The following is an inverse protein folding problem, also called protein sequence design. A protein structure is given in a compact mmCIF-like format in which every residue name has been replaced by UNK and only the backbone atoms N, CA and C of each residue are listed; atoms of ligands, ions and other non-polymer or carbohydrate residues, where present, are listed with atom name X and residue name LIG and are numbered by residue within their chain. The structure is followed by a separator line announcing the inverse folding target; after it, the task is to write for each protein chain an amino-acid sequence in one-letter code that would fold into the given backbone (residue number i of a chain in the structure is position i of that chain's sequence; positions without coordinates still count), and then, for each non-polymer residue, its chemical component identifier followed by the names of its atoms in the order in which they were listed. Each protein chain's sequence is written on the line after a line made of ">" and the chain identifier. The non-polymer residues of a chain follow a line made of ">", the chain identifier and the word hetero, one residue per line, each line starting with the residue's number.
data_IF_435600378195
#
_entry.id   IF_435600378195
#
_cell.length_a   1.000
_cell.length_b   1.000
_cell.length_c   1.000
_cell.angle_alpha   90.00
_cell.angle_beta   90.00
_cell.angle_gamma   90.00
#
_symmetry.space_group_name_H-M   'P 1'
#
loop_
_entity.id
_entity.type
_entity.pdbx_description
1 polymer ?
#
# COMPACT_ATOMS: atom_id res chain seq x y z
N UNK A 1 -64.12 -19.91 -105.97
CA UNK A 1 -64.06 -18.96 -106.96
C UNK A 1 -62.79 -19.00 -106.73
N UNK A 2 -61.88 -19.12 -107.31
CA UNK A 2 -60.10 -18.59 -106.87
C UNK A 2 -60.21 -18.01 -107.59
N UNK A 3 -59.45 -16.69 -107.27
CA UNK A 3 -59.63 -15.30 -108.64
C UNK A 3 -58.13 -15.80 -108.62
N UNK A 4 -57.38 -15.84 -109.66
CA UNK A 4 -55.90 -16.48 -110.15
C UNK A 4 -55.15 -14.97 -110.14
N UNK A 5 -54.65 -14.39 -109.16
CA UNK A 5 -53.87 -12.87 -109.33
C UNK A 5 -53.04 -12.55 -110.04
N UNK A 6 -52.98 -11.82 -111.15
CA UNK A 6 -52.17 -12.00 -112.43
C UNK A 6 -51.17 -10.81 -111.92
N UNK A 7 -50.17 -10.31 -112.35
CA UNK A 7 -49.02 -9.54 -112.11
C UNK A 7 -49.91 -7.70 -112.60
N UNK A 8 -50.55 -8.39 -113.18
CA UNK A 8 -51.49 -6.65 -113.89
C UNK A 8 -51.99 -6.65 -112.67
N UNK A 9 -52.61 -7.59 -111.49
CA UNK A 9 -53.38 -6.88 -110.63
C UNK A 9 -52.43 -6.66 -109.47
N UNK A 10 -51.35 -7.23 -109.26
CA UNK A 10 -50.23 -6.29 -108.26
C UNK A 10 -50.26 -4.70 -108.77
N UNK A 11 -49.68 -4.52 -110.01
CA UNK A 11 -49.57 -3.44 -110.36
C UNK A 11 -50.89 -2.41 -110.32
N UNK A 12 -52.03 -2.54 -110.53
CA UNK A 12 -53.35 -1.63 -109.80
C UNK A 12 -53.35 -1.69 -108.59
N UNK A 13 -53.07 -2.70 -107.74
CA UNK A 13 -53.11 -2.96 -106.32
C UNK A 13 -52.34 -1.55 -106.02
N UNK A 14 -51.16 -1.65 -106.63
CA UNK A 14 -49.86 -0.62 -106.35
C UNK A 14 -50.74 0.78 -106.49
N UNK A 15 -51.02 0.74 -107.62
CA UNK A 15 -51.61 2.03 -107.58
C UNK A 15 -53.08 2.98 -106.77
N UNK A 16 -53.73 1.60 -107.02
CA UNK A 16 -54.97 2.20 -106.03
C UNK A 16 -54.26 2.14 -104.18
N UNK A 17 -53.23 1.68 -103.86
CA UNK A 17 -52.69 2.18 -102.81
C UNK A 17 -52.25 3.12 -102.53
N UNK A 18 -51.39 3.80 -103.97
CA UNK A 18 -50.73 4.92 -103.93
C UNK A 18 -51.48 5.98 -104.07
N UNK A 19 -52.73 5.73 -104.59
CA UNK A 19 -53.80 6.46 -104.50
C UNK A 19 -54.67 7.24 -103.27
N UNK A 20 -54.82 5.82 -102.58
CA UNK A 20 -55.51 5.95 -100.79
C UNK A 20 -54.46 6.48 -99.93
N UNK A 21 -52.97 6.36 -99.69
CA UNK A 21 -52.01 6.85 -99.46
C UNK A 21 -52.47 8.46 -99.49
N UNK A 22 -52.42 8.74 -100.63
CA UNK A 22 -52.46 10.51 -101.03
C UNK A 22 -52.98 11.34 -100.68
N UNK A 23 -54.13 10.71 -100.21
CA UNK A 23 -55.85 11.16 -100.02
C UNK A 23 -56.18 11.05 -98.09
N UNK A 24 -55.61 10.51 -97.39
CA UNK A 24 -55.25 10.52 -95.77
C UNK A 24 -54.66 12.17 -95.45
N UNK A 25 -55.35 12.31 -94.37
CA UNK A 25 -55.54 13.61 -93.94
C UNK A 25 -54.37 13.67 -92.80
N UNK A 26 -52.72 14.18 -92.83
CA UNK A 26 -51.76 13.77 -91.94
C UNK A 26 -52.34 14.61 -90.88
N UNK A 27 -53.03 15.97 -90.65
CA UNK A 27 -53.38 16.41 -89.37
C UNK A 27 -54.36 15.58 -88.32
N UNK A 28 -54.57 15.00 -89.06
CA UNK A 28 -55.88 13.98 -88.40
C UNK A 28 -55.56 12.91 -87.08
N UNK A 29 -54.08 12.91 -87.64
CA UNK A 29 -53.83 11.74 -86.49
C UNK A 29 -51.96 12.35 -85.81
N UNK A 30 -51.95 13.44 -85.90
CA UNK A 30 -50.96 14.39 -85.54
C UNK A 30 -51.08 14.01 -83.88
N UNK A 31 -49.84 13.81 -83.30
CA UNK A 31 -49.80 12.54 -81.98
C UNK A 31 -50.00 11.47 -81.71
N UNK A 32 -50.72 10.90 -82.51
CA UNK A 32 -51.16 9.03 -82.46
C UNK A 32 -49.68 8.35 -82.78
N UNK A 33 -49.08 7.24 -81.57
CA UNK A 33 -48.31 6.63 -82.38
C UNK A 33 -49.00 5.42 -82.07
N UNK A 34 -47.93 4.33 -83.34
CA UNK A 34 -48.74 3.27 -83.55
C UNK A 34 -47.72 2.21 -83.56
N UNK A 35 -48.38 0.77 -82.81
CA UNK A 35 -47.09 -0.12 -82.79
C UNK A 35 -45.90 0.15 -82.14
N UNK A 36 -45.46 -1.24 -81.37
CA UNK A 36 -44.05 -1.03 -80.01
C UNK A 36 -42.98 0.06 -80.36
N UNK A 37 -42.97 0.54 -81.79
CA UNK A 37 -41.70 1.42 -82.18
C UNK A 37 -42.59 2.88 -82.13
N UNK A 38 -43.63 3.00 -81.80
CA UNK A 38 -44.09 4.50 -81.45
C UNK A 38 -44.05 4.92 -82.75
N UNK A 39 -44.30 4.59 -84.21
CA UNK A 39 -44.02 4.91 -85.17
C UNK A 39 -44.90 6.32 -85.36
N UNK A 40 -44.92 7.60 -85.99
CA UNK A 40 -46.06 8.30 -86.10
C UNK A 40 -47.04 7.81 -87.49
N UNK A 41 -47.89 8.30 -87.43
CA UNK A 41 -48.69 8.47 -88.76
C UNK A 41 -48.15 8.63 -90.19
N UNK A 42 -47.10 9.86 -90.14
CA UNK A 42 -46.18 10.02 -91.46
C UNK A 42 -45.10 8.90 -91.73
N UNK A 43 -44.91 8.50 -90.55
CA UNK A 43 -43.49 7.22 -90.52
C UNK A 43 -44.15 6.06 -91.41
N UNK A 44 -45.40 5.97 -91.23
CA UNK A 44 -46.02 4.65 -91.78
C UNK A 44 -46.55 5.03 -93.60
N UNK A 45 -46.50 5.95 -93.31
CA UNK A 45 -46.96 6.38 -94.81
C UNK A 45 -45.62 6.20 -95.67
N UNK A 46 -44.83 7.20 -95.06
CA UNK A 46 -43.28 7.21 -95.65
C UNK A 46 -42.47 5.32 -95.81
N UNK A 47 -43.06 4.31 -95.08
CA UNK A 47 -42.28 3.25 -95.47
C UNK A 47 -43.78 2.40 -96.47
N UNK A 48 -44.93 2.81 -96.24
CA UNK A 48 -45.32 2.77 -97.46
C UNK A 48 -45.57 2.90 -98.77
N UNK A 49 -44.89 4.28 -98.88
CA UNK A 49 -44.66 4.43 -100.37
C UNK A 49 -43.45 3.80 -100.94
N UNK A 50 -42.30 3.70 -99.65
CA UNK A 50 -41.03 2.87 -100.31
C UNK A 50 -41.13 2.00 -100.63
N UNK A 51 -42.11 1.24 -99.31
CA UNK A 51 -42.70 -0.75 -100.26
C UNK A 51 -43.68 -0.79 -101.35
N UNK A 52 -43.97 0.73 -101.84
CA UNK A 52 -44.77 0.63 -103.03
C UNK A 52 -43.34 1.02 -104.32
N UNK A 53 -42.62 1.83 -103.96
CA UNK A 53 -41.45 1.85 -105.19
C UNK A 53 -41.13 0.76 -105.06
N UNK A 54 -40.32 -0.18 -103.96
CA UNK A 54 -39.89 -1.03 -104.40
C UNK A 54 -40.37 -2.59 -105.28
N UNK A 55 -41.82 -2.38 -104.83
CA UNK A 55 -42.96 -3.36 -105.35
C UNK A 55 -42.84 -3.10 -106.75
N UNK A 56 -43.38 -2.12 -107.41
CA UNK A 56 -43.30 -0.98 -108.08
C UNK A 56 -42.07 -1.56 -109.33
N UNK A 57 -40.83 -1.59 -108.89
CA UNK A 57 -39.39 -1.85 -109.48
C UNK A 57 -38.89 -3.35 -109.50
N UNK A 58 -39.84 -3.87 -108.70
CA UNK A 58 -39.70 -5.49 -108.59
C UNK A 58 -40.95 -5.86 -110.42
N UNK A 59 -42.08 -5.17 -110.08
CA UNK A 59 -42.90 -5.76 -110.97
C UNK A 59 -42.58 -4.68 -112.25
N UNK A 60 -41.60 -4.28 -112.48
CA UNK A 60 -41.35 -3.48 -113.92
C UNK A 60 -40.84 -4.16 -114.90
N UNK A 61 -40.04 -5.72 -114.47
CA UNK A 61 -39.27 -6.57 -115.45
C UNK A 61 -40.21 -8.17 -115.77
N UNK A 62 -40.26 -8.43 -116.42
CA UNK A 62 -41.12 -9.66 -117.08
C UNK A 62 -40.68 -10.58 -115.86
N UNK A 63 -38.82 -10.63 -116.57
CA UNK A 63 -38.19 -12.05 -116.73
C UNK A 63 -37.90 -12.01 -114.75
N UNK A 64 -37.44 -10.84 -114.27
CA UNK A 64 -37.01 -10.66 -113.11
C UNK A 64 -38.14 -11.14 -112.23
N UNK A 65 -39.42 -10.97 -112.52
CA UNK A 65 -40.55 -11.23 -111.64
C UNK A 65 -40.67 -12.69 -111.06
N UNK A 66 -40.50 -12.87 -112.52
CA UNK A 66 -41.13 -14.54 -112.56
C UNK A 66 -39.93 -15.75 -111.77
N UNK A 67 -38.47 -14.86 -111.91
CA UNK A 67 -37.35 -15.92 -111.13
C UNK A 67 -37.33 -15.73 -109.82
N UNK A 68 -37.96 -14.60 -109.29
CA UNK A 68 -38.27 -14.11 -107.47
C UNK A 68 -38.86 -14.09 -106.77
N UNK A 69 -40.33 -14.45 -107.30
CA UNK A 69 -41.43 -14.39 -106.85
C UNK A 69 -42.28 -15.82 -107.11
N UNK A 70 -42.52 -16.52 -106.96
CA UNK A 70 -43.51 -17.88 -106.96
C UNK A 70 -45.31 -17.27 -106.92
N UNK A 71 -45.87 -18.42 -107.48
CA UNK A 71 -47.43 -17.90 -107.54
C UNK A 71 -47.90 -17.97 -106.57
N UNK A 72 -47.79 -19.03 -105.25
CA UNK A 72 -48.33 -18.75 -104.07
C UNK A 72 -47.76 -17.71 -103.21
N UNK A 73 -46.75 -16.96 -103.61
CA UNK A 73 -45.90 -15.73 -102.56
C UNK A 73 -46.48 -14.70 -103.24
N UNK A 74 -47.00 -14.42 -104.85
CA UNK A 74 -47.33 -13.47 -105.49
C UNK A 74 -49.14 -13.13 -105.23
N UNK A 75 -49.90 -14.51 -104.67
CA UNK A 75 -50.87 -14.64 -103.97
C UNK A 75 -51.19 -14.24 -102.65
N UNK A 76 -50.27 -14.16 -102.06
CA UNK A 76 -50.16 -13.73 -100.63
C UNK A 76 -49.97 -12.55 -100.54
N UNK A 77 -48.78 -11.44 -101.35
CA UNK A 77 -48.79 -10.53 -101.41
C UNK A 77 -49.77 -9.51 -101.98
N UNK A 78 -50.37 -10.39 -103.14
CA UNK A 78 -51.52 -9.57 -103.41
C UNK A 78 -53.08 -9.70 -102.04
N UNK A 79 -53.05 -10.13 -101.62
CA UNK A 79 -53.85 -10.93 -100.33
C UNK A 79 -54.04 -9.79 -99.51
N UNK A 80 -52.12 -9.84 -98.60
CA UNK A 80 -52.05 -8.64 -97.87
C UNK A 80 -51.86 -7.46 -98.37
N UNK A 81 -51.77 -6.38 -99.77
CA UNK A 81 -51.71 -5.42 -100.21
C UNK A 81 -53.65 -5.13 -100.14
N UNK A 82 -54.05 -5.70 -100.86
CA UNK A 82 -55.64 -5.67 -100.79
C UNK A 82 -56.08 -5.36 -99.23
N UNK A 83 -55.94 -6.32 -98.03
CA UNK A 83 -56.01 -5.82 -97.09
C UNK A 83 -55.80 -4.36 -96.14
N UNK A 84 -54.35 -4.30 -96.69
CA UNK A 84 -53.44 -2.66 -96.39
C UNK A 84 -54.47 -1.74 -97.01
N UNK A 85 -54.91 -2.05 -98.52
CA UNK A 85 -55.42 -0.83 -99.30
C UNK A 85 -57.23 -0.83 -97.99
N UNK A 86 -57.65 -1.68 -97.89
CA UNK A 86 -59.28 -1.55 -97.61
C UNK A 86 -59.26 -1.05 -96.27
N UNK A 87 -58.09 -1.12 -95.01
CA UNK A 87 -57.78 -0.59 -94.00
C UNK A 87 -57.68 0.90 -94.21
N UNK A 88 -56.68 1.24 -95.13
CA UNK A 88 -55.95 2.71 -95.73
C UNK A 88 -57.64 3.28 -95.74
N UNK A 89 -58.56 2.83 -96.48
CA UNK A 89 -60.04 3.54 -97.29
C UNK A 89 -60.83 3.50 -95.90
N UNK A 90 -60.68 2.88 -94.96
CA UNK A 90 -61.23 3.35 -93.52
C UNK A 90 -60.42 4.21 -92.77
N UNK A 91 -59.40 3.69 -93.00
CA UNK A 91 -58.31 5.22 -92.25
C UNK A 91 -58.27 4.15 -90.60
N UNK A 92 -57.86 3.27 -90.60
CA UNK A 92 -57.59 2.47 -89.64
C UNK A 92 -56.14 2.09 -89.31
N UNK A 93 -55.20 2.89 -89.08
CA UNK A 93 -53.16 3.10 -89.33
C UNK A 93 -53.00 1.87 -88.29
N UNK A 94 -53.92 1.27 -87.14
CA UNK A 94 -52.97 0.29 -86.58
C UNK A 94 -53.00 -1.27 -87.43
N UNK A 95 -53.95 -1.39 -87.68
CA UNK A 95 -54.45 -2.25 -88.59
C UNK A 95 -53.50 -2.65 -89.72
N UNK A 96 -53.29 -1.09 -90.41
CA UNK A 96 -52.18 -0.84 -91.61
C UNK A 96 -51.07 -1.34 -90.89
N UNK A 97 -50.66 -0.61 -89.97
CA UNK A 97 -49.34 -0.98 -89.54
C UNK A 97 -49.14 -2.78 -89.38
N UNK A 98 -49.56 -3.34 -88.78
CA UNK A 98 -49.73 -4.93 -88.21
C UNK A 98 -49.55 -5.30 -89.61
N UNK A 99 -49.99 -5.03 -90.45
CA UNK A 99 -50.65 -6.11 -92.03
C UNK A 99 -49.06 -5.70 -93.00
N UNK A 100 -48.75 -4.25 -92.55
CA UNK A 100 -47.38 -4.11 -93.53
C UNK A 100 -46.25 -4.76 -92.87
N UNK A 101 -46.12 -4.69 -91.20
CA UNK A 101 -45.29 -4.80 -90.74
C UNK A 101 -44.95 -6.69 -91.10
N UNK A 102 -45.97 -7.17 -90.87
CA UNK A 102 -46.04 -8.91 -91.49
C UNK A 102 -45.68 -8.63 -93.04
N UNK A 103 -45.91 -7.87 -93.70
CA UNK A 103 -45.67 -7.93 -95.27
C UNK A 103 -44.48 -7.57 -95.30
N UNK A 104 -43.63 -6.78 -94.67
CA UNK A 104 -42.13 -6.60 -95.01
C UNK A 104 -41.60 -7.93 -94.34
N UNK A 105 -41.89 -8.41 -93.00
CA UNK A 105 -41.27 -9.59 -92.90
C UNK A 105 -41.28 -10.81 -93.56
N UNK A 106 -42.76 -11.40 -94.43
CA UNK A 106 -42.74 -12.19 -95.47
C UNK A 106 -41.47 -11.67 -96.87
N UNK A 107 -41.30 -10.60 -97.07
CA UNK A 107 -40.46 -9.81 -98.19
C UNK A 107 -38.85 -10.11 -97.40
N UNK A 108 -38.66 -10.32 -96.43
CA UNK A 108 -37.63 -9.96 -95.73
C UNK A 108 -37.28 -12.17 -95.72
N UNK A 109 -38.35 -12.82 -95.79
CA UNK A 109 -37.76 -13.93 -95.75
C UNK A 109 -37.55 -14.50 -97.05
N UNK A 110 -38.38 -13.80 -97.94
CA UNK A 110 -38.12 -13.94 -99.56
C UNK A 110 -37.02 -12.93 -99.87
N UNK A 111 -36.19 -14.29 -100.18
CA UNK A 111 -34.73 -13.53 -100.64
C UNK A 111 -34.28 -12.84 -101.12
N UNK A 112 -34.88 -11.10 -101.13
CA UNK A 112 -35.05 -10.27 -102.26
C UNK A 112 -33.07 -9.79 -102.59
N UNK A 113 -32.36 -10.74 -102.86
CA UNK A 113 -30.86 -10.16 -103.05
C UNK A 113 -30.95 -8.75 -103.73
N UNK A 114 -30.75 -7.64 -103.36
CA UNK A 114 -29.80 -6.85 -103.82
C UNK A 114 -29.85 -5.64 -102.97
N UNK A 115 -28.91 -4.78 -102.44
CA UNK A 115 -28.63 -3.83 -101.52
C UNK A 115 -29.33 -2.83 -100.67
N UNK A 116 -29.73 -3.89 -99.80
CA UNK A 116 -29.48 -2.75 -98.09
C UNK A 116 -29.16 -3.45 -96.96
N UNK A 117 -28.31 -3.36 -95.73
CA UNK A 117 -28.43 -3.72 -94.83
C UNK A 117 -26.69 -3.74 -94.21
N UNK A 118 -25.99 -3.66 -95.15
CA UNK A 118 -24.02 -4.10 -94.66
C UNK A 118 -23.77 -3.04 -93.56
N UNK A 119 -24.58 -2.20 -93.49
CA UNK A 119 -23.63 -0.91 -92.69
C UNK A 119 -24.40 -0.76 -91.71
N UNK A 120 -25.91 -0.91 -91.87
CA UNK A 120 -26.87 -0.84 -90.37
C UNK A 120 -26.33 -2.15 -89.59
N UNK A 121 -26.27 -3.35 -90.30
CA UNK A 121 -25.85 -4.59 -89.11
C UNK A 121 -24.25 -4.40 -88.53
N UNK A 122 -23.27 -3.87 -89.42
CA UNK A 122 -22.67 -3.56 -88.69
C UNK A 122 -22.34 -2.41 -87.55
N UNK A 123 -23.10 -1.83 -87.93
CA UNK A 123 -23.60 -0.30 -86.69
C UNK A 123 -23.91 -1.35 -85.56
N UNK A 124 -24.87 -1.94 -85.61
CA UNK A 124 -25.95 -2.74 -84.61
C UNK A 124 -25.07 -4.14 -83.73
N UNK A 125 -24.21 -4.15 -84.45
CA UNK A 125 -23.33 -5.27 -84.06
C UNK A 125 -22.36 -4.22 -83.24
N UNK A 126 -21.95 -3.23 -83.62
CA UNK A 126 -20.80 -2.41 -83.06
C UNK A 126 -21.07 -1.66 -81.55
N UNK A 127 -22.58 -1.35 -81.48
CA UNK A 127 -23.45 -0.93 -80.18
C UNK A 127 -23.13 -2.23 -79.59
N UNK A 128 -23.70 -3.21 -79.88
CA UNK A 128 -23.90 -4.21 -79.04
C UNK A 128 -22.23 -4.54 -78.09
N UNK A 129 -21.67 -4.76 -79.12
CA UNK A 129 -19.97 -4.93 -78.62
C UNK A 129 -19.81 -4.27 -77.38
N UNK A 130 -20.06 -2.56 -78.05
CA UNK A 130 -20.02 -1.35 -76.72
C UNK A 130 -20.76 -1.98 -75.27
N UNK A 131 -21.85 -2.08 -75.68
CA UNK A 131 -22.82 -2.41 -74.51
C UNK A 131 -22.31 -3.47 -73.64
N UNK A 132 -21.45 -4.50 -73.98
CA UNK A 132 -20.28 -5.89 -73.52
C UNK A 132 -19.61 -5.24 -73.16
N UNK A 133 -18.71 -4.23 -73.91
CA UNK A 133 -17.23 -3.83 -73.12
C UNK A 133 -17.84 -3.15 -71.87
N UNK A 134 -18.92 -2.43 -72.00
CA UNK A 134 -19.07 -1.44 -70.92
C UNK A 134 -19.48 -2.43 -69.84
N UNK A 135 -20.48 -3.69 -70.01
CA UNK A 135 -20.60 -4.47 -68.69
C UNK A 135 -19.47 -5.29 -67.96
N UNK A 136 -18.45 -5.47 -69.22
CA UNK A 136 -17.26 -5.76 -69.20
C UNK A 136 -16.57 -5.28 -67.75
N UNK A 137 -15.89 -3.94 -68.09
CA UNK A 137 -15.30 -3.08 -67.70
C UNK A 137 -16.19 -2.81 -66.20
N UNK A 138 -17.48 -2.22 -65.68
CA UNK A 138 -18.26 -2.38 -64.97
C UNK A 138 -18.02 -3.27 -63.63
N UNK A 139 -17.78 -4.76 -64.44
CA UNK A 139 -17.67 -5.99 -63.61
C UNK A 139 -15.82 -6.39 -63.17
N UNK A 140 -14.93 -5.57 -64.13
CA UNK A 140 -13.74 -5.24 -63.91
C UNK A 140 -13.30 -4.18 -62.36
N UNK A 141 -14.20 -3.20 -62.99
CA UNK A 141 -14.03 -1.83 -61.28
C UNK A 141 -14.96 -2.49 -60.42
N UNK A 142 -15.78 -3.48 -60.21
CA UNK A 142 -16.65 -4.02 -59.13
C UNK A 142 -15.32 -4.63 -58.49
N UNK A 143 -14.76 -6.11 -59.78
CA UNK A 143 -13.63 -7.01 -58.95
C UNK A 143 -12.86 -6.06 -58.26
N UNK A 144 -12.35 -5.19 -58.80
CA UNK A 144 -10.95 -4.23 -58.42
C UNK A 144 -11.54 -3.71 -57.17
N UNK A 145 -12.62 -2.99 -57.05
CA UNK A 145 -13.40 -2.72 -55.37
C UNK A 145 -13.26 -3.28 -54.53
N UNK A 146 -13.66 -4.71 -54.94
CA UNK A 146 -14.08 -6.29 -54.32
C UNK A 146 -12.09 -6.55 -53.70
N UNK A 147 -10.77 -6.71 -54.57
CA UNK A 147 -9.67 -7.10 -54.26
C UNK A 147 -9.35 -5.78 -53.23
N UNK A 148 -9.49 -4.67 -53.59
CA UNK A 148 -9.38 -3.21 -52.24
C UNK A 148 -9.88 -3.86 -51.15
N UNK A 149 -11.12 -3.59 -51.26
CA UNK A 149 -11.51 -4.49 -49.76
C UNK A 149 -11.14 -5.73 -49.47
N UNK A 150 -10.80 -6.55 -49.59
CA UNK A 150 -10.41 -7.77 -49.20
C UNK A 150 -8.67 -7.44 -48.63
N UNK A 151 -8.14 -6.66 -49.67
CA UNK A 151 -6.69 -6.21 -49.20
C UNK A 151 -6.72 -5.48 -48.01
N UNK A 152 -7.67 -4.81 -47.83
CA UNK A 152 -7.59 -3.87 -46.37
C UNK A 152 -8.50 -4.67 -45.21
N UNK A 153 -9.28 -5.37 -45.43
CA UNK A 153 -9.88 -6.55 -44.38
C UNK A 153 -8.14 -7.73 -43.87
N UNK A 154 -7.74 -7.84 -44.90
CA UNK A 154 -6.35 -9.02 -44.19
C UNK A 154 -5.12 -7.72 -43.98
N UNK A 155 -4.96 -6.72 -44.23
CA UNK A 155 -4.04 -5.58 -43.53
C UNK A 155 -5.16 -5.45 -42.33
N UNK A 156 -6.05 -4.93 -41.51
CA UNK A 156 -6.91 -5.05 -40.98
C UNK A 156 -6.23 -6.58 -39.56
N UNK A 157 -6.77 -7.80 -39.97
CA UNK A 157 -6.89 -8.78 -39.75
C UNK A 157 -4.82 -8.96 -39.38
N UNK A 158 -4.03 -8.56 -40.40
CA UNK A 158 -2.77 -8.42 -39.68
C UNK A 158 -2.67 -7.86 -38.30
N UNK A 159 -3.33 -6.79 -38.63
CA UNK A 159 -2.40 -5.54 -37.16
C UNK A 159 -3.42 -6.16 -36.02
N UNK A 160 -5.03 -6.27 -36.05
CA UNK A 160 -5.06 -7.38 -34.98
C UNK A 160 -4.54 -8.76 -34.13
N UNK A 161 -3.68 -9.47 -35.33
CA UNK A 161 -3.01 -10.15 -35.01
C UNK A 161 -2.08 -9.51 -34.03
N UNK A 162 -0.78 -8.89 -34.67
CA UNK A 162 0.01 -7.93 -33.98
C UNK A 162 -0.64 -7.73 -32.91
N UNK A 163 -1.26 -7.11 -32.86
CA UNK A 163 -1.61 -6.40 -31.36
C UNK A 163 -2.29 -7.86 -30.66
N UNK A 164 -2.90 -8.88 -30.74
CA UNK A 164 -3.14 -9.68 -30.02
C UNK A 164 -1.95 -10.77 -29.47
N UNK A 165 -0.72 -10.43 -29.97
CA UNK A 165 0.58 -11.55 -29.64
C UNK A 165 0.76 -10.17 -29.16
N UNK A 166 0.98 -9.08 -28.97
CA UNK A 166 1.61 -8.00 -28.10
C UNK A 166 1.17 -8.14 -26.37
N UNK A 167 0.15 -7.86 -26.11
CA UNK A 167 -1.58 -8.30 -24.80
C UNK A 167 -0.86 -9.99 -24.89
N UNK A 168 -0.66 -10.67 -25.61
CA UNK A 168 -0.28 -11.80 -25.32
C UNK A 168 0.88 -11.87 -24.16
N UNK A 169 2.15 -11.44 -24.93
CA UNK A 169 3.70 -10.91 -24.58
C UNK A 169 3.31 -10.08 -22.90
N UNK A 170 2.18 -9.45 -22.73
CA UNK A 170 2.40 -8.27 -22.12
C UNK A 170 1.73 -9.32 -20.53
N UNK A 171 0.51 -9.84 -21.28
CA UNK A 171 0.22 -11.31 -20.38
C UNK A 171 1.10 -11.99 -19.06
N UNK A 172 1.71 -12.44 -20.54
CA UNK A 172 2.68 -13.36 -19.96
C UNK A 172 3.77 -12.97 -18.72
N UNK A 173 4.71 -11.68 -19.28
CA UNK A 173 5.35 -11.23 -18.39
C UNK A 173 4.50 -10.75 -16.97
N UNK A 174 3.17 -9.77 -17.04
CA UNK A 174 2.83 -9.87 -15.98
C UNK A 174 2.62 -11.28 -15.09
N UNK A 175 2.36 -12.38 -15.71
CA UNK A 175 2.37 -13.71 -14.85
C UNK A 175 3.30 -14.05 -14.39
N UNK A 176 4.53 -13.91 -15.22
CA UNK A 176 5.84 -13.80 -14.56
C UNK A 176 6.34 -13.08 -13.36
N UNK A 177 6.25 -11.73 -13.52
CA UNK A 177 6.28 -10.86 -12.00
C UNK A 177 5.19 -11.18 -10.73
N UNK A 178 3.45 -11.58 -11.19
CA UNK A 178 2.99 -12.13 -10.80
C UNK A 178 3.77 -13.47 -9.20
N UNK A 179 4.15 -14.18 -10.45
CA UNK A 179 4.47 -15.12 -9.52
C UNK A 179 5.68 -15.16 -8.72
N UNK A 180 6.82 -14.29 -9.14
CA UNK A 180 7.72 -13.60 -8.65
C UNK A 180 7.38 -12.90 -7.80
N UNK A 181 6.18 -12.17 -7.25
CA UNK A 181 5.60 -11.29 -6.04
C UNK A 181 5.00 -12.64 -4.95
N UNK A 182 4.46 -13.46 -5.63
CA UNK A 182 3.87 -14.25 -5.01
C UNK A 182 5.14 -15.23 -4.01
N UNK A 183 5.95 -15.75 -4.65
CA UNK A 183 7.58 -16.14 -3.76
C UNK A 183 7.92 -15.29 -2.78
N UNK A 184 8.47 -14.32 -3.48
CA UNK A 184 8.54 -12.95 -2.37
C UNK A 184 7.74 -12.69 -0.89
N UNK A 185 6.29 -12.71 -1.13
CA UNK A 185 5.38 -12.74 -0.18
C UNK A 185 5.31 -14.10 0.75
N UNK A 186 5.63 -15.00 0.07
CA UNK A 186 5.86 -16.22 0.80
C UNK A 186 6.75 -16.37 1.92
N UNK A 187 8.10 -16.09 1.21
CA UNK A 187 9.33 -15.40 1.79
C UNK A 187 8.69 -14.49 3.20
N UNK A 188 8.47 -13.86 2.64
CA UNK A 188 7.87 -12.86 3.85
C UNK A 188 7.45 -13.39 4.82
N UNK A 189 6.47 -13.75 4.88
CA UNK A 189 5.33 -14.41 5.70
C UNK A 189 5.96 -15.26 6.55
N UNK A 190 7.06 -16.07 5.89
CA UNK A 190 7.99 -16.96 7.34
C UNK A 190 8.88 -15.93 7.89
N UNK A 191 9.71 -14.85 7.30
CA UNK A 191 10.55 -14.22 8.09
C UNK A 191 9.39 -13.95 9.44
N UNK A 192 8.16 -13.25 8.82
CA UNK A 192 7.19 -12.90 9.79
C UNK A 192 7.00 -13.76 11.03
N UNK A 193 7.10 -15.13 10.85
CA UNK A 193 6.75 -16.02 11.78
C UNK A 193 8.16 -16.15 12.22
N UNK A 194 9.26 -16.10 11.80
CA UNK A 194 10.44 -16.30 12.49
C UNK A 194 10.60 -15.13 13.81
N UNK A 195 10.75 -13.92 13.02
CA UNK A 195 10.84 -12.71 14.05
C UNK A 195 9.51 -12.75 15.18
N UNK A 196 8.33 -13.51 15.08
CA UNK A 196 7.54 -13.34 16.00
C UNK A 196 7.94 -14.04 16.60
N UNK A 197 8.58 -15.92 16.39
CA UNK A 197 9.10 -16.56 17.66
C UNK A 197 10.27 -16.25 18.15
N UNK A 198 10.95 -15.20 17.97
CA UNK A 198 12.21 -15.07 18.15
C UNK A 198 11.96 -13.67 18.95
N UNK A 199 10.87 -13.28 19.18
CA UNK A 199 10.58 -11.71 20.16
C UNK A 199 9.82 -12.96 21.34
N UNK A 200 8.97 -13.76 21.51
CA UNK A 200 8.45 -14.73 22.10
C UNK A 200 9.74 -15.05 22.43
N UNK A 201 10.59 -15.93 22.47
CA UNK A 201 11.55 -16.31 22.96
C UNK A 201 12.77 -15.21 23.66
N UNK A 202 13.24 -13.76 23.19
CA UNK A 202 13.49 -12.89 23.72
C UNK A 202 12.71 -12.05 24.89
N UNK A 203 11.43 -11.99 25.01
CA UNK A 203 10.71 -11.68 25.81
C UNK A 203 10.58 -12.85 27.33
N UNK A 204 10.82 -13.83 26.65
CA UNK A 204 10.94 -15.15 28.06
C UNK A 204 12.31 -14.62 28.49
N UNK A 205 13.40 -14.45 27.55
CA UNK A 205 14.52 -14.17 28.29
C UNK A 205 14.55 -13.37 29.57
N UNK A 206 14.40 -11.99 28.60
CA UNK A 206 13.93 -10.77 29.48
C UNK A 206 13.08 -11.00 30.64
N UNK A 207 12.19 -11.43 30.73
CA UNK A 207 11.73 -11.92 31.77
C UNK A 207 12.44 -12.55 33.06
N UNK A 208 12.62 -13.56 32.42
CA UNK A 208 13.96 -14.45 33.50
C UNK A 208 15.39 -14.10 34.18
N UNK A 209 16.06 -12.90 33.12
CA UNK A 209 16.96 -11.84 33.18
C UNK A 209 16.80 -11.14 34.27
N UNK A 210 15.55 -10.69 34.19
CA UNK A 210 14.79 -9.21 35.25
C UNK A 210 14.55 -9.66 36.51
N UNK A 211 14.07 -11.07 36.31
CA UNK A 211 14.11 -11.85 38.11
C UNK A 211 15.02 -12.33 38.42
N UNK A 212 15.74 -12.68 37.99
CA UNK A 212 17.24 -12.61 38.59
C UNK A 212 18.13 -11.85 38.62
N UNK A 213 18.22 -10.15 38.29
CA UNK A 213 18.34 -8.94 38.98
C UNK A 213 17.78 -8.79 39.26
N UNK A 214 16.73 -8.83 39.82
CA UNK A 214 15.60 -8.47 41.08
C UNK A 214 15.95 -9.39 42.14
N UNK A 215 16.50 -10.61 41.97
CA UNK A 215 16.56 -11.47 42.93
C UNK A 215 18.50 -10.82 43.81
N UNK A 216 19.24 -10.72 42.53
CA UNK A 216 20.46 -10.41 43.07
C UNK A 216 21.01 -9.18 43.46
N UNK A 217 19.71 -8.11 43.04
CA UNK A 217 19.57 -6.69 44.10
C UNK A 217 19.15 -7.13 45.51
N UNK A 218 18.11 -7.82 45.90
CA UNK A 218 17.05 -7.98 46.77
C UNK A 218 18.84 -9.00 47.78
N UNK A 219 19.33 -10.10 47.18
CA UNK A 219 20.13 -10.21 47.90
C UNK A 219 21.45 -9.32 48.24
N UNK A 220 21.99 -8.95 47.29
CA UNK A 220 23.11 -7.54 47.82
C UNK A 220 22.13 -6.59 48.84
N UNK A 221 21.02 -6.10 48.88
CA UNK A 221 20.91 -5.50 49.89
C UNK A 221 20.66 -6.03 50.86
N UNK A 222 20.54 -7.33 50.95
CA UNK A 222 20.40 -7.82 52.38
C UNK A 222 21.88 -7.95 52.79
N UNK A 223 22.81 -8.74 52.28
CA UNK A 223 23.94 -8.54 52.37
C UNK A 223 25.05 -7.44 52.68
N UNK A 224 24.23 -6.11 51.99
CA UNK A 224 25.06 -4.98 52.78
C UNK A 224 24.66 -4.36 54.15
N UNK A 225 22.94 -4.76 54.40
CA UNK A 225 22.58 -4.06 55.38
C UNK A 225 22.97 -4.84 56.99
N UNK A 226 23.25 -6.61 56.43
CA UNK A 226 24.00 -7.13 57.51
C UNK A 226 25.48 -7.28 57.80
N UNK A 227 26.26 -6.99 57.08
CA UNK A 227 27.66 -6.33 56.99
C UNK A 227 27.59 -4.99 57.02
N UNK A 228 27.02 -4.04 56.82
CA UNK A 228 27.15 -2.56 57.79
C UNK A 228 26.70 -2.90 59.28
N UNK A 229 25.56 -3.52 59.83
CA UNK A 229 25.37 -3.79 60.96
C UNK A 229 26.65 -4.77 62.29
N UNK A 230 27.07 -5.23 61.07
CA UNK A 230 27.84 -6.57 62.05
C UNK A 230 28.91 -5.56 62.11
N UNK A 231 29.26 -4.46 60.87
CA UNK A 231 30.66 -3.78 60.97
C UNK A 231 30.61 -2.67 61.94
N UNK A 232 29.42 -2.09 62.48
CA UNK A 232 28.92 -1.03 63.80
C UNK A 232 28.85 -1.66 64.62
N UNK A 233 28.23 -2.78 64.49
CA UNK A 233 28.70 -3.24 66.30
C UNK A 233 30.02 -3.91 67.04
N UNK A 234 30.41 -4.34 65.71
CA UNK A 234 32.26 -4.77 65.68
C UNK A 234 32.97 -3.31 66.63
N UNK A 235 32.47 -2.45 65.79
CA UNK A 235 33.32 -1.16 65.99
C UNK A 235 33.14 -0.67 67.32
N UNK A 236 31.17 -0.69 67.99
CA UNK A 236 31.15 -0.58 69.55
C UNK A 236 31.92 -1.63 70.58
N UNK A 237 32.07 -3.00 69.76
CA UNK A 237 32.27 -4.18 70.70
C UNK A 237 34.01 -3.32 71.39
N UNK A 238 34.60 -3.49 69.75
CA UNK A 238 35.91 -3.14 70.15
C UNK A 238 36.42 -1.98 71.30
N UNK A 239 35.30 -1.11 70.91
CA UNK A 239 35.44 0.59 71.69
C UNK A 239 34.95 -0.39 73.64
N UNK A 240 33.98 -0.66 74.18
CA UNK A 240 33.66 -1.57 74.82
C UNK A 240 34.77 -2.12 75.29
N UNK A 241 35.12 -2.99 74.79
CA UNK A 241 36.24 -4.34 75.29
C UNK A 241 37.22 -3.20 75.62
N UNK A 242 37.84 -2.33 74.56
CA UNK A 242 38.97 -1.67 75.46
C UNK A 242 38.46 -0.93 76.99
N UNK A 243 37.20 -0.54 76.91
CA UNK A 243 36.81 0.83 77.90
C UNK A 243 36.92 -0.28 78.97
N UNK A 244 36.31 -1.18 79.18
CA UNK A 244 35.84 -2.69 80.15
C UNK A 244 36.48 -3.56 79.95
N UNK A 245 37.97 -3.50 79.50
CA UNK A 245 39.42 -4.40 79.90
C UNK A 245 39.69 -4.37 81.22
N UNK A 246 39.71 -5.29 82.07
CA UNK A 246 40.07 -5.31 83.50
C UNK A 246 41.52 -4.44 84.06
N UNK A 247 42.36 -4.78 83.34
CA UNK A 247 43.95 -4.32 82.85
C UNK A 247 43.30 -2.27 83.28
N UNK A 248 42.36 -1.67 82.15
CA UNK A 248 41.82 -0.76 82.19
C UNK A 248 41.26 0.31 83.59
N UNK A 249 40.55 -0.76 84.34
CA UNK A 249 39.72 -0.08 85.44
C UNK A 249 40.76 -0.72 86.76
N UNK A 250 41.53 -1.42 86.60
CA UNK A 250 42.28 -2.17 87.84
C UNK A 250 43.42 -1.39 88.42
N UNK A 251 43.76 -0.88 87.48
CA UNK A 251 44.73 1.05 88.22
C UNK A 251 43.94 1.87 88.81
N UNK A 252 43.12 2.23 88.83
CA UNK A 252 42.37 3.08 89.31
C UNK A 252 41.94 2.53 90.49
N UNK A 253 41.24 0.84 90.40
CA UNK A 253 41.16 0.37 91.55
C UNK A 253 42.11 0.25 92.98
N UNK A 254 43.13 0.18 92.27
CA UNK A 254 44.61 -0.21 92.84
C UNK A 254 44.88 1.13 93.71
N UNK A 255 44.84 2.12 93.07
CA UNK A 255 45.41 3.74 93.19
C UNK A 255 44.33 4.64 94.23
N UNK A 256 43.07 3.99 94.42
CA UNK A 256 42.29 4.43 95.02
C UNK A 256 42.10 3.66 96.44
N UNK A 257 42.00 2.18 97.09
CA UNK A 257 42.40 1.28 97.54
C UNK A 257 44.34 1.52 98.03
N UNK A 258 44.87 2.28 97.21
CA UNK A 258 46.20 2.83 97.97
C UNK A 258 46.08 3.93 98.97
N UNK A 259 45.90 4.94 98.40
CA UNK A 259 45.22 6.46 98.88
C UNK A 259 44.31 5.83 100.24
N UNK A 260 43.23 5.17 100.36
CA UNK A 260 42.52 4.63 101.52
C UNK A 260 43.73 4.02 102.59
N UNK A 261 44.28 2.92 101.68
CA UNK A 261 45.28 2.38 102.73
C UNK A 261 46.14 3.69 103.46
N UNK A 262 47.19 4.52 102.89
CA UNK A 262 47.77 5.49 103.04
C UNK A 262 47.43 6.75 103.88
N UNK A 263 45.33 6.43 103.75
CA UNK A 263 45.39 7.60 105.27
C UNK A 263 44.88 6.57 106.49
N UNK A 264 44.84 5.33 106.17
CA UNK A 264 44.38 4.81 107.78
C UNK A 264 46.23 4.56 108.32
N UNK A 265 47.12 4.44 107.18
CA UNK A 265 48.31 4.44 107.95
C UNK A 265 48.90 5.48 108.71
N UNK A 266 48.43 6.66 108.07
CA UNK A 266 48.53 8.04 108.55
C UNK A 266 48.16 8.52 109.85
N UNK A 267 46.92 8.19 110.04
CA UNK A 267 46.06 8.10 111.05
C UNK A 267 46.54 8.04 111.98
N UNK A 268 46.67 6.07 112.09
CA UNK A 268 47.47 4.90 112.43
C UNK A 268 48.53 5.81 113.37
N UNK A 269 49.32 6.19 112.56
CA UNK A 269 50.99 6.25 113.20
C UNK A 269 50.30 8.50 113.97
N UNK A 270 49.64 8.44 113.71
CA UNK A 270 48.98 9.80 114.39
C UNK A 270 48.67 9.75 115.54
N UNK A 271 47.93 8.89 116.66
CA UNK A 271 47.58 7.99 117.37
C UNK A 271 48.40 7.22 118.08
N UNK A 272 49.39 7.07 117.99
CA UNK A 272 50.69 6.23 118.34
C UNK A 272 52.02 7.47 118.57
N UNK A 273 52.10 8.53 118.43
CA UNK A 273 53.03 9.57 118.11
C UNK A 273 52.48 10.07 119.41
N UNK A 274 53.36 9.75 120.81
CA UNK A 274 53.16 10.25 122.24
C UNK A 274 54.91 12.05 122.02
N UNK A 275 55.93 11.77 121.10
CA UNK A 275 56.59 12.92 121.30
C UNK A 275 57.08 13.23 119.86
N UNK A 276 56.08 14.08 119.65
CA UNK A 276 57.01 14.61 118.21
C UNK A 276 56.22 16.00 117.56
N UNK A 277 57.13 16.79 117.47
CA UNK A 277 57.28 18.22 117.19
C UNK A 277 56.18 18.87 116.51
N UNK A 278 55.59 20.34 116.50
CA UNK A 278 54.26 20.52 116.44
C UNK A 278 54.23 20.79 114.43
N UNK A 279 55.41 21.06 114.56
CA UNK A 279 55.33 20.44 112.51
C UNK A 279 55.46 19.28 112.05
N UNK A 280 55.33 18.35 112.43
CA UNK A 280 55.56 16.97 111.88
C UNK A 280 53.37 16.87 112.04
N UNK A 281 53.07 17.20 113.03
CA UNK A 281 51.48 16.90 113.28
C UNK A 281 50.64 17.80 112.13
N UNK A 282 51.09 18.94 111.85
CA UNK A 282 50.30 20.19 111.26
C UNK A 282 50.39 19.57 109.60
N UNK A 283 51.63 18.60 109.10
CA UNK A 283 51.79 18.21 107.83
C UNK A 283 51.31 17.49 107.47
N UNK A 284 50.51 16.24 108.81
CA UNK A 284 50.15 14.76 109.06
C UNK A 284 48.55 15.42 108.59
N UNK A 285 48.57 16.04 109.05
CA UNK A 285 46.61 16.23 109.56
C UNK A 285 46.41 16.91 108.06
N UNK A 286 47.11 17.73 107.18
CA UNK A 286 47.15 18.72 106.17
C UNK A 286 46.83 17.30 105.14
N UNK A 287 47.67 16.71 105.31
CA UNK A 287 47.76 15.39 104.16
C UNK A 287 46.65 14.53 104.39
N UNK A 288 45.66 14.51 105.04
CA UNK A 288 44.46 13.85 105.51
C UNK A 288 43.56 14.05 104.11
N UNK A 289 42.97 15.27 104.44
CA UNK A 289 42.26 15.98 103.06
C UNK A 289 42.64 15.75 101.50
N UNK A 290 44.03 15.71 101.11
CA UNK A 290 44.41 15.58 100.15
C UNK A 290 44.36 14.10 99.68
N UNK A 291 44.28 12.83 100.66
CA UNK A 291 44.10 11.46 100.34
C UNK A 291 42.84 11.48 100.47
N UNK A 292 42.04 11.83 100.65
CA UNK A 292 40.15 11.98 100.69
C UNK A 292 40.10 12.43 99.36
N UNK A 293 40.43 13.43 98.86
CA UNK A 293 40.27 13.87 97.84
C UNK A 293 40.91 12.84 96.80
N UNK A 294 41.81 12.42 96.53
CA UNK A 294 42.28 11.53 95.56
C UNK A 294 41.77 10.11 95.68
N UNK A 295 41.50 9.59 96.84
CA UNK A 295 40.19 8.65 97.22
C UNK A 295 38.66 8.67 96.01
N UNK A 296 38.49 9.92 96.81
CA UNK A 296 36.90 10.40 95.98
C UNK A 296 36.85 10.72 94.44
N UNK A 297 38.29 11.40 93.88
CA UNK A 297 38.78 11.81 92.35
C UNK A 297 38.39 10.07 91.57
N UNK A 298 39.95 9.14 92.31
CA UNK A 298 39.74 7.95 91.65
C UNK A 298 38.18 7.17 92.25
N UNK A 299 37.41 6.94 92.65
CA UNK A 299 36.01 6.71 92.84
C UNK A 299 35.26 7.27 91.60
N UNK A 300 35.42 8.26 91.49
CA UNK A 300 34.75 9.23 90.10
C UNK A 300 34.78 9.20 89.01
N UNK A 301 36.14 8.89 88.84
CA UNK A 301 36.66 8.33 87.41
C UNK A 301 36.51 6.48 87.36
N UNK A 302 36.27 5.45 88.22
CA UNK A 302 35.78 4.82 87.91
C UNK A 302 34.33 4.20 87.83
N UNK A 303 33.58 4.97 87.97
CA UNK A 303 32.23 5.15 88.07
C UNK A 303 31.87 5.63 86.43
N UNK A 304 32.46 6.72 86.25
CA UNK A 304 32.29 7.00 84.83
C UNK A 304 33.01 6.37 83.84
N UNK A 305 34.26 5.32 84.12
CA UNK A 305 34.44 4.14 82.69
C UNK A 305 33.84 3.43 83.31
N UNK A 306 32.96 3.01 84.00
CA UNK A 306 31.91 1.86 83.85
C UNK A 306 30.51 2.27 83.08
N UNK A 307 29.74 3.59 83.66
CA UNK A 307 28.49 3.88 82.82
C UNK A 307 28.83 4.16 81.39
N UNK A 308 30.34 4.81 81.11
CA UNK A 308 30.69 4.00 79.57
C UNK A 308 30.70 3.46 78.70
N UNK A 309 31.20 2.35 79.70
CA UNK A 309 31.61 1.19 79.08
C UNK A 309 29.86 0.25 79.04
N UNK A 310 29.05 0.33 80.13
CA UNK A 310 27.33 0.07 79.82
C UNK A 310 26.45 0.53 78.68
N UNK A 311 26.97 2.02 78.31
CA UNK A 311 26.51 2.66 77.58
C UNK A 311 26.44 2.08 75.61
N UNK A 312 28.19 1.85 75.56
CA UNK A 312 28.75 1.30 74.52
C UNK A 312 28.27 -0.05 74.19
N UNK A 313 28.21 -0.70 75.78
CA UNK A 313 27.33 -2.20 75.43
C UNK A 313 25.27 -2.33 75.01
N UNK A 314 25.30 -1.45 75.43
CA UNK A 314 23.61 -0.69 74.86
C UNK A 314 24.04 -0.08 73.36
N UNK A 315 24.51 0.28 72.83
CA UNK A 315 24.47 0.82 71.79
C UNK A 315 24.93 0.02 70.85
N UNK A 316 26.05 -1.11 71.34
CA UNK A 316 26.00 -2.75 70.61
C UNK A 316 24.87 -3.42 70.25
N UNK A 317 24.19 -3.42 71.25
CA UNK A 317 22.72 -4.51 70.92
C UNK A 317 21.76 -3.63 70.12
N UNK A 318 21.70 -2.51 70.50
CA UNK A 318 20.82 -1.78 69.87
C UNK A 318 20.94 -1.80 67.95
N UNK A 319 22.50 -1.89 67.79
CA UNK A 319 22.85 -1.55 66.77
C UNK A 319 22.83 -2.76 66.10
N UNK A 320 22.69 -4.10 66.52
CA UNK A 320 22.33 -5.10 66.06
C UNK A 320 20.90 -5.87 65.85
N UNK A 321 20.24 -5.31 66.99
CA UNK A 321 19.07 -5.23 66.56
C UNK A 321 17.97 -4.29 65.81
N UNK A 322 18.77 -3.68 65.37
CA UNK A 322 18.17 -2.50 64.22
C UNK A 322 17.88 -2.98 62.92
N UNK A 323 18.87 -4.20 62.66
CA UNK A 323 18.57 -4.55 61.20
C UNK A 323 17.37 -5.73 61.45
N UNK A 324 17.11 -5.95 62.11
CA UNK A 324 15.38 -6.79 62.05
C UNK A 324 14.28 -5.80 62.62
N UNK A 325 14.58 -5.14 63.31
CA UNK A 325 13.63 -3.94 63.05
C UNK A 325 13.44 -3.36 61.81
N UNK A 326 14.11 -2.49 61.72
CA UNK A 326 14.04 -1.72 60.22
C UNK A 326 13.47 -2.37 59.02
N UNK A 327 13.86 -4.31 58.92
CA UNK A 327 13.13 -5.02 58.05
C UNK A 327 12.26 -5.39 58.51
N UNK A 328 11.56 -5.74 59.51
CA UNK A 328 10.27 -5.44 59.93
C UNK A 328 9.21 -4.61 59.52
N UNK A 329 9.74 -3.28 59.67
CA UNK A 329 9.18 -1.99 59.47
C UNK A 329 9.51 -1.40 57.91
N UNK A 330 9.92 -2.16 57.09
CA UNK A 330 10.28 -2.00 55.99
C UNK A 330 8.85 -2.75 55.08
N UNK A 331 8.88 -4.05 55.98
CA UNK A 331 7.90 -5.09 55.44
C UNK A 331 6.34 -4.71 55.96
N UNK A 332 6.31 -4.26 57.22
CA UNK A 332 4.46 -4.15 57.38
C UNK A 332 4.12 -2.86 57.92
N UNK A 333 4.97 -2.21 57.32
CA UNK A 333 4.99 -0.15 57.36
C UNK A 333 3.57 0.06 56.57
N UNK A 334 2.98 0.96 56.81
CA UNK A 334 2.13 2.22 55.74
C UNK A 334 3.16 2.32 54.77
N UNK A 335 2.69 2.38 53.54
CA UNK A 335 2.94 2.80 51.96
C UNK A 335 3.27 4.36 52.31
N UNK A 336 3.16 5.32 53.32
CA UNK A 336 3.81 6.58 53.14
C UNK A 336 5.18 6.31 54.02
N UNK A 337 5.53 5.53 54.65
CA UNK A 337 6.72 5.25 55.08
C UNK A 337 7.27 6.37 56.47
N UNK A 338 5.96 6.73 57.15
CA UNK A 338 6.27 7.73 58.00
C UNK A 338 6.72 6.66 59.47
N UNK A 339 6.33 5.52 59.59
CA UNK A 339 6.83 5.19 61.03
C UNK A 339 8.12 4.52 60.76
N UNK A 340 8.84 4.13 60.00
CA UNK A 340 9.66 3.92 59.41
C UNK A 340 10.91 4.99 59.53
N UNK A 341 10.36 6.15 59.05
CA UNK A 341 10.85 7.53 59.21
C UNK A 341 11.62 7.81 61.04
N UNK A 342 10.30 7.58 61.49
CA UNK A 342 10.15 8.46 62.83
C UNK A 342 11.12 7.05 63.48
N UNK A 343 10.99 5.98 63.43
CA UNK A 343 11.70 4.71 63.90
C UNK A 343 13.18 5.39 64.03
N UNK A 344 13.94 5.67 62.66
CA UNK A 344 15.33 5.78 62.10
C UNK A 344 15.49 7.16 62.71
N UNK A 345 14.65 8.20 62.80
CA UNK A 345 15.24 9.49 63.61
C UNK A 345 15.05 9.38 65.37
N UNK A 346 14.77 8.08 65.74
CA UNK A 346 14.11 7.92 67.39
C UNK A 346 16.16 6.94 67.44
N UNK A 347 16.15 5.90 66.32
CA UNK A 347 17.36 5.34 66.54
C UNK A 347 18.21 5.61 66.35
N UNK A 348 18.77 7.00 65.38
CA UNK A 348 19.60 7.57 65.14
C UNK A 348 20.06 8.50 66.79
N UNK A 349 18.92 9.51 66.88
CA UNK A 349 19.05 10.39 68.26
C UNK A 349 19.54 9.36 69.21
N UNK A 350 19.29 7.97 69.74
CA UNK A 350 19.62 7.27 70.79
C UNK A 350 21.37 7.36 70.40
N UNK A 351 21.82 6.88 68.93
CA UNK A 351 23.10 6.17 69.04
C UNK A 351 24.00 7.79 68.81
N UNK A 352 23.70 8.93 68.58
CA UNK A 352 24.09 10.30 68.44
C UNK A 352 24.03 10.70 70.26
N UNK A 353 23.25 10.24 71.28
CA UNK A 353 23.07 10.59 71.99
C UNK A 353 24.85 10.64 73.08
N UNK A 354 25.47 11.77 73.53
CA UNK A 354 26.73 11.40 74.12
C UNK A 354 27.00 10.30 75.25
N UNK A 355 27.87 9.74 75.40
CA UNK A 355 27.78 8.54 76.43
C UNK A 355 27.71 8.66 77.73
N UNK A 356 27.43 9.46 78.29
CA UNK A 356 26.87 9.74 79.76
C UNK A 356 25.85 10.34 79.92
N UNK A 357 24.39 10.10 80.16
CA UNK A 357 23.52 11.13 80.62
C UNK A 357 23.81 12.13 81.97
N UNK A 358 24.20 12.90 81.85
CA UNK A 358 24.47 13.88 82.98
C UNK A 358 23.83 13.29 83.94
N UNK A 359 24.52 12.84 85.08
CA UNK A 359 24.29 12.38 86.33
C UNK A 359 23.50 12.92 87.30
N UNK A 360 22.24 13.49 87.60
CA UNK A 360 21.26 14.95 87.85
C UNK A 360 22.52 16.04 88.76
N UNK A 361 23.42 15.50 89.16
CA UNK A 361 24.38 15.87 90.67
C UNK A 361 25.66 16.65 89.82
N UNK A 362 25.96 16.97 88.37
CA UNK A 362 26.61 17.38 87.69
C UNK A 362 26.36 19.08 86.80
N UNK A 363 25.86 19.70 87.47
CA UNK A 363 26.05 20.54 86.92
C UNK A 363 27.30 21.53 87.17
N UNK A 364 28.29 21.95 86.27
CA UNK A 364 29.49 23.14 86.44
C UNK A 364 30.25 21.81 86.64
N UNK A 365 31.04 21.77 85.21
CA UNK A 365 31.91 22.16 83.86
C UNK A 365 32.46 21.68 83.12
N UNK A 366 33.03 22.39 82.35
CA UNK A 366 34.11 22.31 80.57
C UNK A 366 33.30 22.26 79.55
N UNK A 367 32.85 23.34 78.99
CA UNK A 367 33.19 23.69 77.29
C UNK A 367 34.48 22.72 76.74
N UNK A 368 34.07 22.29 76.00
CA UNK A 368 35.45 21.17 75.36
C UNK A 368 35.32 21.37 73.43
N UNK A 369 35.79 22.32 73.10
CA UNK A 369 35.87 22.69 72.24
C UNK A 369 36.25 21.70 70.64
N UNK A 370 36.44 20.54 70.92
CA UNK A 370 36.84 19.57 70.10
C UNK A 370 35.55 18.74 69.36
N UNK A 371 34.55 19.03 70.07
CA UNK A 371 33.07 18.18 69.38
C UNK A 371 32.73 18.44 67.83
N UNK A 372 33.11 19.70 67.55
CA UNK A 372 32.65 20.51 66.62
C UNK A 372 33.44 20.06 65.13
N UNK A 373 34.94 20.01 65.08
CA UNK A 373 35.72 19.03 64.07
C UNK A 373 35.09 17.89 62.86
N UNK A 374 34.14 17.25 64.74
CA UNK A 374 34.24 15.99 63.73
C UNK A 374 32.63 15.96 63.32
N UNK A 375 32.01 16.60 63.58
CA UNK A 375 30.64 16.97 63.34
C UNK A 375 30.42 17.49 61.96
N UNK A 376 31.37 18.54 61.55
CA UNK A 376 32.08 19.08 60.43
C UNK A 376 32.08 18.38 59.14
N UNK A 377 33.48 17.45 59.72
CA UNK A 377 33.54 16.62 58.98
C UNK A 377 32.39 15.36 58.30
N UNK A 378 31.79 14.84 59.54
CA UNK A 378 30.61 14.00 59.21
C UNK A 378 29.67 14.91 58.09
N UNK A 379 29.31 16.17 58.18
CA UNK A 379 28.47 16.68 57.69
C UNK A 379 29.24 16.86 56.01
N UNK A 380 30.34 17.79 56.21
CA UNK A 380 30.84 17.07 54.35
C UNK A 380 30.74 15.67 53.67
N UNK A 381 31.19 14.50 54.35
CA UNK A 381 30.79 13.42 53.91
C UNK A 381 29.21 13.27 53.37
N UNK A 382 28.62 13.66 54.37
CA UNK A 382 26.68 13.55 54.24
C UNK A 382 26.47 14.44 52.28
N UNK A 383 27.13 15.40 52.04
CA UNK A 383 26.75 16.21 51.54
C UNK A 383 27.60 15.67 50.12
N UNK A 384 28.47 15.12 50.30
CA UNK A 384 29.20 14.53 48.91
C UNK A 384 28.70 13.28 48.64
N UNK A 385 28.26 12.11 49.48
CA UNK A 385 27.03 11.36 48.75
C UNK A 385 25.86 11.59 48.17
N UNK A 386 25.07 12.92 48.78
CA UNK A 386 24.12 13.82 48.29
C UNK A 386 24.27 13.68 46.71
N UNK A 387 25.46 15.02 46.70
CA UNK A 387 25.90 15.05 45.40
C UNK A 387 26.43 13.65 44.48
N UNK A 388 26.68 12.29 45.07
CA UNK A 388 26.73 11.70 44.29
C UNK A 388 25.71 10.50 43.48
N UNK A 389 24.85 10.70 44.44
CA UNK A 389 23.50 10.46 44.54
C UNK A 389 22.48 10.85 43.12
N UNK A 390 22.53 12.46 43.31
CA UNK A 390 21.79 13.22 42.66
C UNK A 390 22.62 13.14 40.59
N UNK A 391 23.91 12.80 40.64
CA UNK A 391 24.81 12.71 39.78
C UNK A 391 24.34 11.42 38.81
N UNK A 392 24.04 10.29 39.85
CA UNK A 392 23.71 8.75 39.38
C UNK A 392 22.33 8.93 38.68
N UNK A 393 21.68 9.76 39.70
CA UNK A 393 19.96 9.54 39.45
C UNK A 393 19.79 10.64 38.18
N UNK A 394 20.52 11.42 37.66
CA UNK A 394 20.83 12.16 35.86
C UNK A 394 21.28 11.24 34.86
N UNK A 395 22.27 10.63 35.33
CA UNK A 395 23.09 9.66 34.58
C UNK A 395 22.19 8.53 34.03
N UNK A 396 21.64 8.13 34.75
CA UNK A 396 20.00 7.50 35.00
C UNK A 396 19.08 7.81 33.49
N UNK A 397 18.65 9.15 34.08
CA UNK A 397 17.69 9.69 33.06
C UNK A 397 17.89 9.87 31.85
N UNK A 398 19.42 9.94 31.76
CA UNK A 398 19.80 10.69 30.54
C UNK A 398 19.89 9.29 29.34
N UNK A 399 20.15 8.01 30.52
CA UNK A 399 20.34 6.85 29.75
C UNK A 399 18.51 6.55 29.08
N UNK A 400 17.32 6.26 29.87
CA UNK A 400 15.99 6.46 29.91
C UNK A 400 15.84 6.96 28.50
N UNK A 401 16.13 8.27 28.29
CA UNK A 401 16.28 9.28 27.39
C UNK A 401 16.93 8.69 26.04
N UNK A 402 17.68 8.10 26.04
CA UNK A 402 18.58 7.49 25.21
C UNK A 402 18.05 6.27 24.27
N UNK A 403 17.08 5.48 25.20
CA UNK A 403 16.47 4.11 25.42
C UNK A 403 15.48 4.57 24.45
N UNK A 404 14.51 5.61 24.83
CA UNK A 404 13.37 6.06 24.20
C UNK A 404 13.67 6.29 22.98
N UNK A 405 14.69 7.01 22.37
CA UNK A 405 14.73 7.35 21.13
C UNK A 405 15.30 6.73 20.37
N UNK A 406 16.05 5.52 20.55
CA UNK A 406 16.38 4.29 20.00
C UNK A 406 15.43 3.75 19.65
N UNK A 407 14.29 3.55 20.60
CA UNK A 407 12.79 2.21 19.87
C UNK A 407 12.09 3.33 19.08
N UNK A 408 12.09 4.90 19.25
CA UNK A 408 11.63 5.39 18.22
C UNK A 408 12.03 5.77 16.78
N UNK A 409 13.13 4.89 16.74
CA UNK A 409 13.71 5.02 15.42
C UNK A 409 13.72 3.72 15.11
N UNK A 410 13.63 3.00 15.43
CA UNK A 410 13.14 1.34 15.04
C UNK A 410 12.06 1.27 14.77
N UNK A 411 10.92 1.65 15.19
CA UNK A 411 9.53 1.82 15.18
C UNK A 411 8.85 2.71 14.11
N UNK A 412 10.01 3.50 13.48
CA UNK A 412 9.62 4.62 11.87
C UNK A 412 10.30 3.52 11.20
#
# INVERSE_FOLDING_TARGET
>A
MVTSYSRNDLKEQLTGLSQCINKINKRKFEGDTFGPDKLSASDIIEVTKDLIVSLKSLSASRHTFSMLVDHSELQLINRKLRVIIDNYEKENLVKVYDHLSELINALRGMNLKVGWSLEHGARSAAIELNDRVEKTQSKVDALERLDREYHNKLQRIRTLKDKVESETKSISAFYTELNKRMAEFEQQKQFTKEYEEHLIDFQAQHEDTMKEAKRLIDEAEKALEVKTAEGLSQAFNTKSEKAGRWRSNVPWVILGVGFMAGAAVIGYQLFDAKELGMEHIVARLSLIPVLLAGAWFSASRYIYQRNLTEDYDYKKVLMSSHVAFAKNLRENGDDTGEHYRDYIKGFLREIYQHPIKASPNSQNDDKSDNSNNDNEKMKQQFNSLEQRYDKLSRELELRTNQLERLESLVNS
#
